data_IF_686877453421
#
_entry.id   IF_686877453421
#
_cell.length_a   1.000
_cell.length_b   1.000
_cell.length_c   1.000
_cell.angle_alpha   90.00
_cell.angle_beta   90.00
_cell.angle_gamma   90.00
#
_symmetry.space_group_name_H-M   'P 1'
#
loop_
_entity.id
_entity.type
_entity.pdbx_description
1 polymer ?
#
# COMPACT_ATOMS: atom_id res chain seq x y z
N UNK A 1 11.41 16.92 32.77
CA UNK A 1 11.08 18.39 31.87
C UNK A 1 12.21 18.34 30.68
N UNK A 2 12.19 17.80 29.48
CA UNK A 2 12.94 17.47 28.50
C UNK A 2 12.02 17.47 27.41
N UNK A 3 12.30 18.14 26.28
CA UNK A 3 11.85 18.82 24.95
C UNK A 3 11.83 17.63 23.65
N UNK A 4 10.34 17.67 23.53
CA UNK A 4 9.88 17.27 22.06
C UNK A 4 10.67 17.23 20.75
N UNK A 5 11.35 16.87 20.17
CA UNK A 5 11.85 17.50 18.94
C UNK A 5 10.62 17.97 17.92
N UNK A 6 10.99 17.99 16.56
CA UNK A 6 10.05 18.97 15.31
C UNK A 6 9.48 17.82 15.14
N UNK A 7 9.17 16.14 15.30
CA UNK A 7 8.93 15.81 14.48
C UNK A 7 7.35 15.20 15.41
N UNK A 8 7.24 15.35 16.49
CA UNK A 8 5.98 15.01 17.19
C UNK A 8 5.08 15.29 16.85
N UNK A 9 4.72 16.16 15.52
CA UNK A 9 3.50 16.67 15.19
C UNK A 9 2.79 16.26 14.14
N UNK A 10 2.90 14.68 13.93
CA UNK A 10 2.65 13.60 13.22
C UNK A 10 1.68 13.05 14.10
N UNK A 11 1.70 13.20 15.46
CA UNK A 11 1.32 12.60 16.51
C UNK A 11 -0.58 12.86 15.99
N UNK A 12 -1.20 11.71 15.88
CA UNK A 12 -2.84 11.40 15.86
C UNK A 12 -3.42 12.28 16.72
N UNK A 13 -4.07 13.79 16.79
CA UNK A 13 -4.87 14.35 17.79
C UNK A 13 -6.03 13.16 17.84
N UNK A 14 -6.05 12.40 18.86
CA UNK A 14 -7.03 11.62 19.44
C UNK A 14 -8.39 12.27 19.14
N UNK A 15 -8.64 13.34 19.93
CA UNK A 15 -9.65 14.30 19.67
C UNK A 15 -10.33 14.42 18.54
N UNK A 16 -9.16 14.73 17.28
CA UNK A 16 -9.87 15.05 15.83
C UNK A 16 -10.02 13.82 15.11
N UNK A 17 -9.39 12.91 15.57
CA UNK A 17 -9.72 11.35 15.01
C UNK A 17 -11.26 10.72 15.40
N UNK A 18 -11.41 10.98 16.92
CA UNK A 18 -12.64 10.68 17.35
C UNK A 18 -14.04 11.53 16.74
N UNK A 19 -13.59 12.46 16.42
CA UNK A 19 -14.51 13.37 15.95
C UNK A 19 -15.12 12.66 14.01
N UNK A 20 -13.99 12.29 13.26
CA UNK A 20 -13.93 12.19 12.32
C UNK A 20 -14.86 10.83 12.46
N UNK A 21 -14.20 9.84 13.31
CA UNK A 21 -15.23 8.49 13.39
C UNK A 21 -16.77 8.80 13.76
N UNK A 22 -16.86 9.61 14.98
CA UNK A 22 -18.24 10.01 14.96
C UNK A 22 -19.02 10.44 13.90
N UNK A 23 -18.46 11.29 13.05
CA UNK A 23 -19.23 12.32 12.29
C UNK A 23 -19.34 10.89 10.82
N UNK A 24 -18.20 9.72 10.61
CA UNK A 24 -18.92 8.95 9.61
C UNK A 24 -19.57 7.89 10.31
N UNK A 25 -19.43 7.66 11.61
CA UNK A 25 -20.38 5.84 11.95
C UNK A 25 -22.03 6.81 12.41
N UNK A 26 -22.31 7.96 12.36
CA UNK A 26 -23.20 9.25 12.42
C UNK A 26 -24.24 8.67 11.55
N UNK A 27 -23.34 9.09 10.24
CA UNK A 27 -23.70 9.70 8.93
C UNK A 27 -23.62 8.17 7.69
N UNK A 28 -23.67 7.34 8.49
CA UNK A 28 -23.26 6.47 7.45
C UNK A 28 -24.35 5.45 6.81
N UNK A 29 -25.33 5.61 5.43
CA UNK A 29 -26.25 5.07 4.93
C UNK A 29 -26.28 4.76 4.11
N UNK A 30 -25.57 3.58 3.82
CA UNK A 30 -24.81 2.86 2.11
C UNK A 30 -23.96 1.80 2.41
N UNK A 31 -24.08 1.10 1.53
CA UNK A 31 -22.93 -0.42 1.06
C UNK A 31 -21.82 -0.25 0.90
N UNK A 32 -21.18 1.40 1.46
CA UNK A 32 -19.45 1.87 0.91
C UNK A 32 -18.83 0.87 1.30
N UNK A 33 -18.07 -0.31 1.00
CA UNK A 33 -16.54 -0.31 1.15
C UNK A 33 -15.47 -0.01 1.72
N UNK A 34 -15.09 0.81 1.14
CA UNK A 34 -14.13 2.09 1.29
C UNK A 34 -14.71 3.47 1.22
N UNK A 35 -14.08 4.60 1.79
CA UNK A 35 -14.02 5.49 1.53
C UNK A 35 -14.34 6.19 0.19
N UNK A 36 -13.37 5.78 -0.95
CA UNK A 36 -13.78 6.20 -1.80
C UNK A 36 -14.51 5.70 -2.94
N UNK A 37 -15.29 4.79 -2.32
CA UNK A 37 -17.01 4.41 -3.14
C UNK A 37 -18.11 5.12 -2.17
N UNK A 38 -17.40 5.84 -1.37
CA UNK A 38 -18.92 6.75 -1.11
C UNK A 38 -18.80 7.40 -1.84
N UNK A 39 -20.16 8.33 -2.13
CA UNK A 39 -20.82 8.96 -3.13
C UNK A 39 -20.04 10.73 -2.72
N UNK A 40 -19.57 11.18 -3.79
CA UNK A 40 -18.77 12.44 -3.79
C UNK A 40 -19.92 13.74 -2.73
N UNK A 41 -20.98 13.61 -2.78
CA UNK A 41 -21.93 14.49 -2.28
C UNK A 41 -21.71 14.12 -0.37
N UNK A 42 -21.87 12.52 -0.32
CA UNK A 42 -21.56 12.36 0.74
C UNK A 42 -20.14 12.35 1.62
N UNK A 43 -18.97 12.58 1.03
CA UNK A 43 -17.81 12.38 1.48
C UNK A 43 -17.72 14.15 1.34
N UNK A 44 -18.80 14.99 0.83
CA UNK A 44 -18.69 16.46 0.95
C UNK A 44 -19.21 16.82 2.29
N UNK A 45 -20.49 16.14 2.31
CA UNK A 45 -21.32 16.05 3.97
C UNK A 45 -20.70 16.20 4.80
N UNK A 46 -19.46 15.14 5.22
CA UNK A 46 -18.93 14.65 6.06
C UNK A 46 -18.09 15.88 6.09
N UNK A 47 -17.46 15.94 4.89
CA UNK A 47 -15.85 16.99 5.40
C UNK A 47 -16.84 18.42 6.08
N UNK A 48 -18.12 19.22 5.38
CA UNK A 48 -18.79 20.13 6.18
C UNK A 48 -19.17 20.05 7.93
N UNK A 49 -19.73 18.73 7.61
CA UNK A 49 -19.67 18.48 9.53
C UNK A 49 -18.36 18.72 10.31
N UNK A 50 -17.70 18.34 9.24
CA UNK A 50 -16.20 18.48 10.13
C UNK A 50 -15.99 19.97 10.48
N UNK A 51 -15.70 20.49 9.23
CA UNK A 51 -14.98 21.98 8.85
C UNK A 51 -16.02 22.65 9.82
N UNK A 52 -17.62 22.93 9.94
CA UNK A 52 -18.09 23.50 10.70
C UNK A 52 -17.84 23.17 12.58
N UNK A 53 -17.35 22.15 12.88
CA UNK A 53 -16.93 22.04 14.16
C UNK A 53 -15.32 22.52 14.31
N UNK A 54 -14.61 22.88 13.72
CA UNK A 54 -13.03 23.11 13.63
C UNK A 54 -12.53 24.43 13.27
N UNK A 55 -13.69 25.08 12.88
CA UNK A 55 -13.65 26.77 12.38
C UNK A 55 -12.52 26.42 11.44
N UNK A 56 -12.44 25.67 10.45
CA UNK A 56 -11.29 25.66 9.25
C UNK A 56 -10.90 27.13 8.59
N UNK A 57 -9.38 27.55 8.97
CA UNK A 57 -9.11 28.58 8.60
C UNK A 57 -9.42 28.07 6.55
N UNK A 58 -9.91 28.92 6.57
CA UNK A 58 -9.46 29.32 4.45
C UNK A 58 -8.51 28.88 4.12
N UNK A 59 -7.25 29.40 4.59
CA UNK A 59 -6.21 29.27 3.85
C UNK A 59 -5.18 27.86 3.83
N UNK A 60 -6.04 26.91 5.25
CA UNK A 60 -5.31 26.43 5.12
C UNK A 60 -6.23 24.86 4.52
N UNK A 61 -7.84 25.36 4.29
CA UNK A 61 -9.02 24.41 4.12
C UNK A 61 -8.59 23.15 3.31
N UNK A 62 -7.91 23.53 1.69
CA UNK A 62 -7.30 22.30 1.29
C UNK A 62 -6.26 21.49 1.74
N UNK A 63 -5.68 21.64 2.66
CA UNK A 63 -4.79 20.76 3.22
C UNK A 63 -5.59 20.18 4.70
N UNK A 64 -6.21 20.75 5.20
CA UNK A 64 -6.54 20.41 6.46
C UNK A 64 -7.82 19.04 5.67
N UNK A 65 -8.72 19.65 4.75
CA UNK A 65 -9.56 18.70 4.04
C UNK A 65 -8.85 17.25 3.24
N UNK A 66 -8.06 17.31 3.01
CA UNK A 66 -6.49 16.62 2.66
C UNK A 66 -6.43 15.37 3.29
N UNK A 67 -5.91 15.74 4.46
CA UNK A 67 -5.66 15.41 5.97
C UNK A 67 -7.00 14.64 6.49
N UNK A 68 -8.07 15.08 6.71
CA UNK A 68 -9.54 14.88 7.09
C UNK A 68 -9.59 13.46 5.77
N UNK A 69 -9.51 13.53 4.64
CA UNK A 69 -9.83 12.70 3.49
C UNK A 69 -9.21 11.41 3.82
N UNK A 70 -7.92 11.44 4.14
CA UNK A 70 -6.96 10.67 4.47
C UNK A 70 -7.39 9.52 5.47
N UNK A 71 -7.37 10.51 6.79
CA UNK A 71 -7.72 9.58 7.80
C UNK A 71 -9.11 8.74 7.93
N UNK A 72 -10.27 9.97 7.49
CA UNK A 72 -11.44 8.82 7.24
C UNK A 72 -11.19 7.54 5.81
N UNK A 73 -10.72 7.81 5.29
CA UNK A 73 -10.11 6.37 4.20
C UNK A 73 -9.09 5.15 5.02
N UNK A 74 -8.36 5.74 5.77
CA UNK A 74 -7.63 4.66 6.54
C UNK A 74 -8.08 4.32 7.36
N UNK A 75 -9.13 4.81 8.29
CA UNK A 75 -9.91 4.73 9.32
C UNK A 75 -11.37 3.55 9.13
N UNK A 76 -11.94 4.03 7.92
CA UNK A 76 -13.41 3.27 7.36
C UNK A 76 -13.06 1.96 6.95
N UNK A 77 -12.06 1.80 5.76
CA UNK A 77 -11.20 0.82 5.04
C UNK A 77 -10.71 -0.30 6.19
N UNK A 78 -10.12 0.23 7.34
CA UNK A 78 -9.33 -0.81 8.27
C UNK A 78 -10.48 -1.43 8.84
N UNK A 79 -11.27 -0.70 9.56
CA UNK A 79 -12.82 -0.94 10.52
C UNK A 79 -13.47 -1.88 9.00
N UNK A 80 -14.27 -1.61 8.36
CA UNK A 80 -15.14 -2.22 7.33
C UNK A 80 -14.14 -3.57 7.16
N UNK A 81 -13.16 -3.20 6.66
CA UNK A 81 -11.72 -4.75 6.37
C UNK A 81 -12.04 -5.85 7.83
N UNK A 82 -11.64 -5.09 8.73
CA UNK A 82 -11.92 -5.72 10.09
C UNK A 82 -13.54 -6.17 10.49
N UNK A 83 -14.45 -5.84 10.24
CA UNK A 83 -15.44 -6.35 10.58
C UNK A 83 -15.79 -7.56 9.40
N UNK A 84 -15.30 -7.34 8.01
CA UNK A 84 -15.73 -8.45 7.10
C UNK A 84 -14.86 -9.52 7.56
N UNK A 85 -13.50 -9.58 7.88
CA UNK A 85 -12.66 -11.14 8.21
C UNK A 85 -13.02 -11.76 9.80
N UNK A 86 -13.86 -10.37 10.59
CA UNK A 86 -14.58 -11.69 11.72
C UNK A 86 -15.71 -11.77 11.55
N UNK A 87 -16.65 -11.36 10.46
CA UNK A 87 -18.05 -11.58 9.88
C UNK A 87 -19.17 -11.11 10.59
N UNK A 88 -18.65 -9.70 11.48
CA UNK A 88 -18.90 -8.95 12.62
C UNK A 88 -19.78 -7.94 11.81
N UNK A 89 -21.12 -7.71 11.90
CA UNK A 89 -21.83 -5.94 11.87
C UNK A 89 -21.31 -5.14 12.57
N UNK A 90 -20.76 -4.15 12.17
CA UNK A 90 -20.51 -2.72 13.32
C UNK A 90 -22.01 -2.31 13.58
N UNK A 91 -22.16 -1.95 14.81
CA UNK A 91 -23.31 -1.05 15.24
C UNK A 91 -23.65 0.02 14.17
N UNK A 92 -23.18 0.88 13.18
CA UNK A 92 -23.47 1.90 13.10
C UNK A 92 -23.58 1.79 11.52
N UNK A 93 -24.01 0.33 10.92
CA UNK A 93 -23.89 -0.03 9.76
C UNK A 93 -25.55 -0.72 9.63
N UNK A 94 -26.65 -0.29 8.81
CA UNK A 94 -28.07 -0.90 8.79
C UNK A 94 -27.79 -2.14 8.33
N UNK A 95 -28.45 -2.95 8.66
CA UNK A 95 -28.33 -4.42 8.23
C UNK A 95 -28.69 -4.86 6.67
N UNK A 96 -29.89 -3.52 6.23
CA UNK A 96 -29.38 -3.61 4.55
C UNK A 96 -28.30 -3.44 4.10
N UNK A 97 -27.61 -2.46 4.23
CA UNK A 97 -26.33 -2.16 4.07
C UNK A 97 -25.42 -3.40 4.12
N UNK A 98 -25.50 -3.65 5.28
CA UNK A 98 -24.55 -5.11 5.69
C UNK A 98 -24.36 -6.02 4.99
N UNK A 99 -25.57 -6.65 4.29
CA UNK A 99 -26.27 -7.38 3.43
C UNK A 99 -26.14 -7.57 2.31
N UNK A 100 -25.62 -6.15 1.51
CA UNK A 100 -25.51 -5.71 0.23
C UNK A 100 -23.67 -6.03 0.11
N UNK A 101 -23.27 -5.51 1.17
CA UNK A 101 -21.52 -5.26 1.86
C UNK A 101 -21.46 -6.76 1.23
N UNK A 102 -22.03 -8.03 2.16
CA UNK A 102 -21.34 -9.16 2.20
C UNK A 102 -21.86 -10.08 0.68
N UNK A 103 -23.03 -9.52 0.04
CA UNK A 103 -23.28 -9.89 -1.23
C UNK A 103 -22.06 -9.28 -2.30
N UNK A 104 -21.58 -8.17 -2.17
CA UNK A 104 -20.37 -7.67 -2.98
C UNK A 104 -19.21 -8.69 -2.48
N UNK A 105 -19.38 -8.75 -1.08
CA UNK A 105 -17.44 -9.61 -0.90
C UNK A 105 -17.94 -11.21 -1.13
N UNK A 106 -19.22 -11.85 -1.68
CA UNK A 106 -19.45 -12.98 -2.30
C UNK A 106 -19.43 -12.94 -3.39
N UNK A 107 -19.06 -12.27 -4.37
CA UNK A 107 -19.62 -11.45 -5.74
C UNK A 107 -17.69 -12.62 -6.53
N UNK A 108 -18.48 -13.02 -8.12
CA UNK A 108 -17.05 -13.59 -8.32
C UNK A 108 -16.25 -12.39 -8.74
N UNK A 109 -16.26 -11.31 -8.97
CA UNK A 109 -15.22 -10.14 -9.26
C UNK A 109 -14.26 -9.96 -8.20
N UNK A 110 -14.96 -9.73 -6.55
CA UNK A 110 -14.18 -8.75 -5.21
C UNK A 110 -13.57 -10.75 -5.17
N UNK A 111 -13.99 -11.79 -5.03
CA UNK A 111 -13.39 -13.39 -4.84
C UNK A 111 -12.24 -13.30 -5.73
N UNK A 112 -12.34 -13.19 -7.28
CA UNK A 112 -11.03 -12.83 -8.13
C UNK A 112 -9.73 -11.66 -7.86
N UNK A 113 -10.22 -10.39 -7.54
CA UNK A 113 -9.50 -9.62 -7.44
C UNK A 113 -8.85 -10.11 -6.13
N UNK A 114 -9.76 -10.35 -4.81
CA UNK A 114 -9.21 -10.61 -3.78
C UNK A 114 -7.62 -11.86 -3.51
N UNK A 115 -7.90 -12.48 -4.66
CA UNK A 115 -7.62 -14.03 -4.67
C UNK A 115 -5.70 -13.46 -5.87
N UNK A 116 -6.04 -12.75 -6.50
CA UNK A 116 -4.87 -12.08 -7.40
C UNK A 116 -4.47 -11.56 -6.83
N UNK A 117 -4.70 -10.08 -5.44
CA UNK A 117 -4.42 -9.78 -4.65
C UNK A 117 -3.09 -10.38 -3.94
N UNK A 118 -3.65 -11.48 -3.21
CA UNK A 118 -3.16 -12.45 -2.19
C UNK A 118 -1.82 -13.17 -3.04
N UNK A 119 -1.93 -13.33 -4.37
CA UNK A 119 -0.97 -14.15 -4.85
C UNK A 119 0.01 -13.32 -4.94
N UNK A 120 -0.38 -12.45 -5.43
CA UNK A 120 0.49 -11.20 -5.68
C UNK A 120 1.79 -11.43 -4.69
N UNK A 121 1.07 -10.88 -3.45
CA UNK A 121 1.31 -10.39 -2.24
C UNK A 121 2.60 -11.79 -2.18
N UNK A 122 1.75 -12.94 -2.27
CA UNK A 122 2.89 -14.27 -1.83
C UNK A 122 3.91 -14.26 -2.75
N UNK A 123 3.80 -13.85 -4.34
CA UNK A 123 4.83 -13.98 -4.89
C UNK A 123 6.37 -13.81 -4.25
N UNK A 124 7.22 -14.62 -5.14
CA UNK A 124 8.52 -14.89 -4.41
C UNK A 124 8.87 -13.20 -4.74
N UNK A 125 8.96 -12.81 -6.12
CA UNK A 125 9.15 -11.28 -6.23
C UNK A 125 9.21 -10.52 -5.07
N UNK A 126 7.51 -10.42 -4.24
CA UNK A 126 7.34 -9.79 -3.75
C UNK A 126 8.03 -10.08 -2.44
N UNK A 127 8.15 -11.07 -1.82
CA UNK A 127 9.04 -11.73 -1.05
C UNK A 127 10.58 -11.23 -0.91
N UNK A 128 11.50 -11.22 -2.26
CA UNK A 128 12.54 -10.75 -2.48
C UNK A 128 12.72 -9.06 -2.25
N UNK A 129 11.62 -8.31 -2.44
CA UNK A 129 11.67 -6.88 -2.57
C UNK A 129 11.71 -6.74 -1.22
N UNK A 130 10.93 -7.40 -0.47
CA UNK A 130 10.39 -7.11 1.49
C UNK A 130 11.08 -6.46 2.13
N UNK A 131 11.52 -5.72 2.59
CA UNK A 131 12.05 -4.69 3.69
C UNK A 131 12.18 -5.91 5.11
N UNK A 132 12.81 -5.89 5.15
CA UNK A 132 13.37 -6.57 6.43
C UNK A 132 13.80 -6.45 7.76
N UNK A 133 14.81 -4.92 7.32
CA UNK A 133 14.78 -4.04 8.90
C UNK A 133 14.41 -3.71 9.52
N UNK A 134 13.10 -4.25 10.09
CA UNK A 134 12.33 -3.95 11.32
C UNK A 134 11.55 -2.71 10.94
N UNK A 135 11.33 -1.62 12.00
CA UNK A 135 10.37 -0.83 11.92
C UNK A 135 11.64 0.63 12.55
N UNK A 136 12.87 -0.03 11.79
CA UNK A 136 13.61 1.33 11.53
C UNK A 136 13.66 1.79 10.20
N UNK A 137 13.57 3.10 9.97
CA UNK A 137 13.80 3.67 8.42
C UNK A 137 15.14 3.55 7.91
N UNK A 138 15.58 3.39 6.74
CA UNK A 138 16.71 3.32 6.37
C UNK A 138 17.49 4.32 6.67
N UNK A 139 17.48 5.29 6.66
CA UNK A 139 18.59 6.35 7.34
C UNK A 139 18.81 5.67 8.61
N UNK A 140 18.29 5.30 9.55
CA UNK A 140 19.01 4.61 10.64
C UNK A 140 19.87 3.23 10.00
N UNK A 141 19.55 2.78 9.76
CA UNK A 141 20.28 1.34 8.87
C UNK A 141 21.55 2.26 8.32
N UNK A 142 21.58 3.37 7.76
CA UNK A 142 22.60 4.04 7.30
C UNK A 142 23.66 4.34 8.08
N UNK A 143 23.36 5.45 9.19
CA UNK A 143 23.91 6.20 10.08
C UNK A 143 24.61 4.94 10.96
N UNK A 144 23.79 4.02 11.48
CA UNK A 144 24.64 2.37 11.89
C UNK A 144 25.74 2.36 11.36
N UNK A 145 25.57 1.93 9.35
CA UNK A 145 26.52 1.51 8.93
C UNK A 145 28.01 2.70 9.27
N UNK A 146 27.76 3.51 8.92
CA UNK A 146 28.40 5.17 8.84
C UNK A 146 29.42 4.74 10.14
N UNK A 147 28.83 3.72 11.06
CA UNK A 147 29.04 4.47 12.30
C UNK A 147 30.25 2.86 12.35
N UNK A 148 29.54 1.53 11.76
CA UNK A 148 30.32 0.13 11.78
C UNK A 148 31.70 0.30 10.87
N UNK A 149 31.88 1.32 9.78
CA UNK A 149 32.49 1.10 8.73
C UNK A 149 33.55 2.31 9.35
N UNK A 150 33.28 3.37 9.91
CA UNK A 150 34.30 4.74 10.23
C UNK A 150 34.32 5.48 8.40
N UNK A 151 33.48 4.85 7.80
CA UNK A 151 33.23 5.76 6.48
C UNK A 151 31.53 5.77 5.68
N UNK A 152 31.29 6.82 4.87
CA UNK A 152 30.28 6.63 4.46
C UNK A 152 29.95 5.12 3.61
N UNK A 153 28.65 4.38 4.13
CA UNK A 153 28.21 3.19 3.48
C UNK A 153 27.97 3.27 2.01
N UNK A 154 28.37 2.55 1.34
CA UNK A 154 28.07 2.11 0.12
C UNK A 154 25.92 1.73 -0.16
N UNK A 155 25.52 2.43 -1.00
CA UNK A 155 24.24 2.17 -1.40
C UNK A 155 23.87 0.60 -1.09
N UNK A 156 24.65 -0.48 -1.68
CA UNK A 156 24.64 -2.37 -2.08
C UNK A 156 24.88 -2.51 -0.48
N UNK A 157 25.46 -1.61 0.75
CA UNK A 157 25.52 -2.31 2.34
C UNK A 157 24.68 -2.33 2.98
N UNK A 158 24.15 -0.75 2.91
CA UNK A 158 22.94 -0.75 3.45
C UNK A 158 21.53 -1.62 2.71
N UNK A 159 21.15 -2.24 1.48
CA UNK A 159 20.68 -2.81 0.73
C UNK A 159 20.67 -4.34 1.33
N UNK A 160 21.46 -4.50 1.81
CA UNK A 160 22.04 -6.13 1.96
C UNK A 160 21.54 -6.19 3.41
N UNK A 161 21.66 -5.62 4.35
CA UNK A 161 21.22 -4.96 6.02
C UNK A 161 19.76 -5.48 5.79
N UNK A 162 19.01 -4.59 5.14
CA UNK A 162 17.87 -4.16 4.80
C UNK A 162 17.03 -4.96 3.90
N UNK A 163 17.15 -5.67 3.09
CA UNK A 163 16.33 -6.62 2.17
C UNK A 163 16.90 -8.09 1.16
N UNK A 164 17.95 -8.30 1.68
CA UNK A 164 18.41 -9.58 1.80
C UNK A 164 18.34 -10.78 3.00
N UNK A 165 17.83 -11.47 2.81
CA UNK A 165 17.54 -12.31 3.78
C UNK A 165 18.49 -13.17 4.32
N UNK A 166 18.85 -13.11 5.71
CA UNK A 166 20.20 -13.14 6.04
C UNK A 166 20.61 -14.76 6.12
N UNK A 167 19.76 -15.67 5.62
CA UNK A 167 20.06 -17.23 4.86
C UNK A 167 20.30 -17.62 3.64
N UNK A 168 20.38 -15.73 2.72
CA UNK A 168 20.84 -16.07 1.12
C UNK A 168 22.02 -15.28 1.67
N UNK A 169 22.57 -14.02 2.62
CA UNK A 169 23.47 -14.07 2.67
C UNK A 169 24.39 -15.17 3.68
N UNK A 170 24.20 -15.66 4.53
CA UNK A 170 24.95 -17.13 4.80
C UNK A 170 25.27 -17.81 3.38
N UNK A 171 24.14 -18.03 2.48
CA UNK A 171 24.61 -18.78 1.50
C UNK A 171 25.44 -18.62 -0.03
N UNK A 172 25.16 -17.31 0.36
CA UNK A 172 26.37 -16.25 -0.34
C UNK A 172 27.77 -16.22 0.16
N UNK A 173 28.26 -16.50 1.48
CA UNK A 173 29.52 -16.30 2.03
C UNK A 173 30.09 -17.61 1.96
N UNK A 174 28.90 -18.60 2.05
CA UNK A 174 29.52 -20.02 1.67
C UNK A 174 29.81 -20.17 0.61
N UNK A 175 29.26 -19.81 -0.43
CA UNK A 175 29.83 -20.41 -1.93
C UNK A 175 30.93 -19.49 -2.37
N UNK A 176 30.88 -18.29 -1.74
CA UNK A 176 32.16 -17.30 -1.91
C UNK A 176 33.44 -17.91 -1.39
N UNK A 177 33.26 -18.27 -0.39
CA UNK A 177 34.44 -19.24 0.18
C UNK A 177 34.93 -20.43 -0.39
N UNK A 178 33.82 -21.00 -1.67
CA UNK A 178 34.03 -22.29 -1.85
C UNK A 178 34.57 -21.97 -3.43
N UNK A 179 34.14 -20.71 -3.91
CA UNK A 179 34.85 -20.12 -5.47
C UNK A 179 36.30 -19.98 -5.33
N UNK A 180 36.55 -18.87 -3.90
CA UNK A 180 37.71 -18.97 -3.77
C UNK A 180 38.48 -19.94 -3.27
N UNK A 181 37.78 -21.12 -2.78
CA UNK A 181 39.12 -22.07 -2.94
C UNK A 181 39.60 -22.84 -3.54
N UNK A 182 38.90 -22.67 -4.89
CA UNK A 182 39.32 -23.15 -6.03
C UNK A 182 39.83 -22.29 -7.60
N UNK A 183 40.42 -20.98 -6.79
CA UNK A 183 40.80 -20.27 -7.32
C UNK A 183 40.01 -19.40 -8.53
N UNK A 184 38.63 -19.55 -8.71
CA UNK A 184 37.65 -18.85 -9.36
C UNK A 184 37.21 -18.08 -8.86
N UNK A 185 37.40 -16.64 -9.42
CA UNK A 185 36.92 -15.37 -9.48
C UNK A 185 35.34 -15.18 -10.10
N UNK A 186 34.59 -13.90 -8.79
CA UNK A 186 32.97 -14.80 -9.44
C UNK A 186 32.69 -13.01 -9.60
N UNK A 187 31.25 -12.77 -9.98
CA UNK A 187 30.92 -11.20 -10.13
C UNK A 187 29.42 -11.63 -10.01
N UNK A 188 28.51 -11.36 -8.66
CA UNK A 188 27.08 -11.54 -8.41
C UNK A 188 26.30 -10.71 -8.82
N UNK A 189 25.28 -10.20 -9.62
CA UNK A 189 24.39 -9.45 -9.36
C UNK A 189 23.23 -9.91 -8.16
N UNK A 190 22.66 -9.50 -7.42
CA UNK A 190 21.85 -9.65 -6.84
C UNK A 190 20.45 -9.89 -7.21
N UNK A 191 20.36 -9.84 -8.72
CA UNK A 191 19.31 -9.97 -9.46
C UNK A 191 19.38 -11.15 -10.09
N UNK A 192 20.16 -11.93 -10.07
CA UNK A 192 20.27 -13.48 -10.74
C UNK A 192 20.47 -13.29 -12.57
N UNK A 193 20.58 -12.07 -12.58
CA UNK A 193 20.97 -11.78 -14.51
C UNK A 193 22.49 -12.44 -14.72
N UNK A 194 23.24 -13.75 -15.20
CA UNK A 194 24.24 -14.17 -15.77
C UNK A 194 24.17 -13.04 -16.73
N UNK A 195 25.34 -11.86 -17.11
CA UNK A 195 26.12 -12.00 -18.30
C UNK A 195 27.61 -12.23 -18.09
N UNK A 196 27.84 -12.81 -19.42
CA UNK A 196 29.00 -13.75 -19.64
C UNK A 196 30.22 -12.10 -19.98
N UNK A 197 31.42 -12.14 -19.55
CA UNK A 197 32.23 -11.38 -19.91
C UNK A 197 32.72 -12.05 -21.15
N UNK A 198 32.11 -11.48 -22.27
CA UNK A 198 32.96 -11.51 -23.42
C UNK A 198 33.23 -10.48 -24.13
N UNK A 199 34.68 -9.68 -24.71
CA UNK A 199 34.79 -8.17 -25.27
C UNK A 199 33.95 -8.38 -26.69
N UNK A 200 33.07 -7.39 -26.77
CA UNK A 200 32.78 -6.73 -27.62
C UNK A 200 31.93 -4.85 -27.54
N UNK A 201 32.35 -4.02 -27.63
CA UNK A 201 31.43 -2.90 -27.52
C UNK A 201 30.73 -2.64 -29.18
N UNK A 202 29.24 -3.54 -28.93
CA UNK A 202 29.19 -2.68 -30.51
C UNK A 202 27.95 -2.04 -29.89
N UNK A 203 27.50 -1.01 -29.87
CA UNK A 203 26.78 0.34 -30.04
C UNK A 203 25.19 -0.05 -30.87
N UNK A 204 24.19 -0.70 -30.02
CA UNK A 204 22.86 -0.60 -30.56
C UNK A 204 22.02 0.26 -29.80
N UNK A 205 21.73 1.46 -30.34
CA UNK A 205 20.80 2.67 -30.00
C UNK A 205 19.44 1.48 -30.68
N UNK A 206 18.35 1.54 -29.66
CA UNK A 206 16.58 0.83 -29.32
C UNK A 206 16.39 1.52 -28.50
N UNK A 207 15.42 2.64 -29.30
CA UNK A 207 14.03 3.02 -28.79
C UNK A 207 13.25 2.02 -27.87
N UNK A 208 13.42 2.08 -26.33
CA UNK A 208 12.19 0.98 -26.08
C UNK A 208 10.94 1.48 -25.78
N UNK A 209 9.96 1.44 -27.26
CA UNK A 209 8.51 1.93 -27.12
C UNK A 209 7.80 1.41 -25.88
N UNK A 210 6.90 1.95 -25.02
CA UNK A 210 6.39 2.29 -23.89
C UNK A 210 5.34 1.04 -24.36
N UNK A 211 4.94 -0.24 -23.93
CA UNK A 211 4.07 -0.99 -24.45
C UNK A 211 2.93 -0.84 -23.36
N UNK A 212 2.06 -0.75 -23.99
CA UNK A 212 0.12 -0.23 -23.65
C UNK A 212 -0.32 -0.99 -22.39
N UNK A 213 -0.25 -0.30 -21.10
CA UNK A 213 -1.13 -1.31 -20.16
C UNK A 213 -2.14 -1.52 -20.65
N UNK A 214 -2.60 -2.89 -20.65
CA UNK A 214 -4.08 -3.59 -20.68
C UNK A 214 -5.34 -2.67 -19.98
N UNK A 215 -6.19 -1.73 -20.65
CA UNK A 215 -7.19 -0.88 -20.09
C UNK A 215 -8.11 -1.86 -19.75
N UNK A 216 -8.70 -2.43 -18.14
CA UNK A 216 -9.48 -3.18 -17.93
C UNK A 216 -10.92 -2.34 -18.43
N UNK A 217 -11.88 -3.03 -18.48
CA UNK A 217 -13.30 -2.56 -18.81
C UNK A 217 -13.46 -0.90 -18.36
N UNK A 218 -13.83 -0.16 -18.83
CA UNK A 218 -14.25 1.34 -18.60
C UNK A 218 -15.31 1.26 -17.98
N UNK A 219 -15.31 2.35 -17.07
CA UNK A 219 -16.51 2.15 -16.27
C UNK A 219 -18.14 2.60 -16.91
N UNK A 220 -17.89 2.68 -18.43
CA UNK A 220 -19.19 2.75 -18.91
C UNK A 220 -19.63 1.47 -19.36
N UNK A 221 -18.44 0.48 -19.78
CA UNK A 221 -18.69 -0.63 -20.31
C UNK A 221 -19.62 -1.80 -19.14
N UNK A 222 -18.98 -1.48 -17.35
CA UNK A 222 -19.14 -1.97 -16.29
C UNK A 222 -20.84 -1.68 -16.01
N UNK A 223 -21.26 -0.48 -16.41
CA UNK A 223 -22.39 0.06 -16.02
C UNK A 223 -23.79 -0.55 -17.18
N UNK A 224 -23.15 -0.34 -18.22
CA UNK A 224 -23.95 -0.99 -19.45
C UNK A 224 -24.27 -2.24 -19.31
N UNK A 225 -22.88 -3.59 -18.64
CA UNK A 225 -23.27 -4.81 -17.95
C UNK A 225 -24.87 -5.06 -16.78
N UNK A 226 -24.56 -4.12 -16.07
CA UNK A 226 -25.62 -3.43 -14.84
C UNK A 226 -26.74 -3.36 -15.37
N UNK A 227 -26.98 -2.32 -16.28
CA UNK A 227 -28.13 -2.11 -16.82
C UNK A 227 -29.01 -3.27 -17.75
N UNK A 228 -28.04 -3.92 -18.42
CA UNK A 228 -28.59 -5.04 -19.78
C UNK A 228 -28.65 -6.60 -18.41
N UNK A 229 -28.41 -6.53 -17.22
CA UNK A 229 -28.82 -7.51 -16.44
C UNK A 229 -30.10 -7.31 -15.51
N UNK A 230 -30.30 -5.68 -15.36
CA UNK A 230 -31.65 -5.24 -14.70
C UNK A 230 -32.50 -6.05 -15.62
N UNK A 231 -32.33 -4.92 -17.03
CA UNK A 231 -33.86 -5.15 -17.38
C UNK A 231 -33.86 -6.86 -18.02
N UNK A 232 -32.75 -7.80 -18.15
CA UNK A 232 -33.13 -9.38 -18.11
C UNK A 232 -33.70 -10.06 -17.11
N UNK A 233 -33.89 -8.98 -16.03
CA UNK A 233 -34.79 -9.65 -14.50
C UNK A 233 -35.79 -9.28 -14.36
N UNK A 234 -36.25 -8.10 -15.26
CA UNK A 234 -38.26 -7.23 -15.26
C UNK A 234 -38.38 -7.42 -16.47
N UNK A 235 -37.93 -8.16 -17.46
CA UNK A 235 -38.76 -8.52 -18.85
C UNK A 235 -39.32 -10.21 -18.67
#
# INVERSE_FOLDING_TARGET
>A
MWTGGPWAIYSINPIVLNSIISIITNNFHGPWYSFKHVDANQQEHWWRLFERKYDCDPCYNNRIKKRFRSRAYEWLSKNIGRARRQNKKPEWICDGDWMLLKEYWGSDSFKKKSAAGKKTRNSQKAKESQYRGGRIPVSRHVEKTTKDLNRAPLKIEVYEKVYVPKELKQKYNELKVEAESQGKSYEVDYRGRRYGTGSEAESLSGSIECSSRHSGPTQQEIDALIETQVEARFA
#
